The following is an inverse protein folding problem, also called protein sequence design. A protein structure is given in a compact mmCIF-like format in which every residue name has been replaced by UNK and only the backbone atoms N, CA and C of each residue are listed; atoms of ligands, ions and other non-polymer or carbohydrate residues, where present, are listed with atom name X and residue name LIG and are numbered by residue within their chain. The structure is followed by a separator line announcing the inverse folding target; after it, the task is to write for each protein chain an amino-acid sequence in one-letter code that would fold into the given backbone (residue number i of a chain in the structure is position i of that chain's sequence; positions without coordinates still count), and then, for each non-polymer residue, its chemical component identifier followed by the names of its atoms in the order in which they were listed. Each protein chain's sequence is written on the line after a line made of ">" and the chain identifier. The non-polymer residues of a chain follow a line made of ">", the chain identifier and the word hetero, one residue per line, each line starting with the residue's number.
data_IF_422722797546
#
_entry.id   IF_422722797546
#
_cell.length_a   1.000
_cell.length_b   1.000
_cell.length_c   1.000
_cell.angle_alpha   90.00
_cell.angle_beta   90.00
_cell.angle_gamma   90.00
#
_symmetry.space_group_name_H-M   'P 1'
#
loop_
_entity.id
_entity.type
_entity.pdbx_description
1 polymer ?
#
# COMPACT_ATOMS: atom_id res chain seq x y z
N UNK A 1 9.29 0.08 17.03
CA UNK A 1 8.62 1.11 17.22
C UNK A 1 7.49 1.92 16.23
N UNK A 2 6.60 1.59 16.64
CA UNK A 2 5.58 1.89 15.11
C UNK A 2 5.02 3.41 15.46
N UNK A 3 5.31 4.26 14.41
CA UNK A 3 5.34 5.70 14.97
C UNK A 3 3.69 6.66 14.27
N UNK A 4 3.43 7.04 14.59
CA UNK A 4 1.86 7.84 14.41
C UNK A 4 1.69 8.00 13.11
N UNK A 5 -0.12 7.81 13.25
CA UNK A 5 -0.47 8.48 12.07
C UNK A 5 -1.05 9.86 12.14
N UNK A 6 0.51 10.41 11.67
CA UNK A 6 -0.54 12.24 11.57
C UNK A 6 0.51 12.21 9.86
N UNK A 7 -1.11 12.81 9.03
CA UNK A 7 -1.21 13.19 7.78
C UNK A 7 -0.75 14.63 7.81
N UNK A 8 0.68 14.59 7.89
CA UNK A 8 1.02 16.08 7.60
C UNK A 8 1.13 16.28 5.84
N UNK A 9 0.04 17.04 5.26
CA UNK A 9 0.45 17.62 3.47
C UNK A 9 1.68 17.14 2.97
N UNK A 10 2.76 17.49 4.23
CA UNK A 10 4.17 17.94 4.12
C UNK A 10 5.00 16.67 4.83
N UNK A 11 6.03 16.09 4.22
CA UNK A 11 6.97 15.34 4.64
C UNK A 11 7.32 16.19 5.81
N UNK A 12 7.72 15.50 7.02
CA UNK A 12 8.56 16.31 8.15
C UNK A 12 9.78 15.88 7.90
N UNK A 13 10.41 17.01 8.17
CA UNK A 13 11.77 17.21 8.11
C UNK A 13 13.02 16.30 9.02
N UNK A 14 13.59 15.61 8.51
CA UNK A 14 14.66 14.92 9.06
C UNK A 14 16.11 14.88 9.00
N UNK A 15 17.34 14.91 10.17
CA UNK A 15 18.35 14.99 9.57
C UNK A 15 19.11 14.12 9.04
N UNK A 16 18.51 12.83 9.22
CA UNK A 16 19.02 11.57 8.78
C UNK A 16 18.31 10.75 8.46
N UNK A 17 18.06 9.29 7.96
CA UNK A 17 17.40 8.17 7.98
C UNK A 17 17.80 7.44 9.40
N UNK A 18 17.20 7.39 10.04
CA UNK A 18 17.14 6.22 11.25
C UNK A 18 17.58 4.81 10.94
N UNK A 19 16.80 4.57 10.22
CA UNK A 19 17.71 2.72 9.08
C UNK A 19 16.42 2.33 9.10
N UNK A 20 15.29 2.76 9.77
CA UNK A 20 14.11 2.17 9.28
C UNK A 20 13.18 2.34 8.42
N UNK A 21 13.49 4.05 7.59
CA UNK A 21 12.68 4.26 6.31
C UNK A 21 13.48 3.41 5.16
N UNK A 22 12.96 3.67 4.21
CA UNK A 22 13.40 3.27 2.63
C UNK A 22 13.39 4.69 1.32
N UNK A 23 14.18 4.42 1.05
CA UNK A 23 14.44 5.30 0.15
C UNK A 23 13.36 4.93 -1.35
N UNK A 24 13.59 5.71 -2.56
CA UNK A 24 12.34 4.87 -3.44
C UNK A 24 13.08 4.29 -4.30
N UNK A 25 15.12 4.58 -4.18
CA UNK A 25 15.54 3.34 -4.57
C UNK A 25 15.64 2.00 -4.02
N UNK A 26 15.67 1.99 -2.21
CA UNK A 26 15.24 0.76 -1.55
C UNK A 26 14.13 0.06 -1.77
N UNK A 27 13.22 0.97 -1.98
CA UNK A 27 11.88 0.21 -2.66
C UNK A 27 11.72 -0.53 -3.67
N UNK A 28 12.77 0.18 -4.47
CA UNK A 28 12.54 -0.50 -6.14
C UNK A 28 13.43 -1.88 -6.19
N UNK A 29 14.63 -1.33 -5.79
CA UNK A 29 15.40 -3.08 -5.35
C UNK A 29 14.56 -3.77 -4.12
N UNK A 30 13.87 -3.61 -3.66
CA UNK A 30 13.68 -4.47 -3.09
C UNK A 30 12.50 -5.45 -3.18
N UNK A 31 11.33 -4.28 -4.52
CA UNK A 31 10.32 -4.69 -4.88
C UNK A 31 10.81 -5.89 -6.44
N UNK A 32 11.82 -5.68 -7.36
CA UNK A 32 12.63 -6.24 -8.26
C UNK A 32 12.32 -7.13 -8.37
N UNK A 33 11.58 -7.99 -9.41
CA UNK A 33 11.77 -9.15 -10.16
C UNK A 33 13.17 -9.61 -10.49
N UNK A 34 13.37 -10.89 -10.33
CA UNK A 34 14.84 -11.44 -11.41
C UNK A 34 14.97 -11.29 -12.73
N UNK A 35 15.70 -10.48 -13.26
CA UNK A 35 16.00 -9.96 -14.60
C UNK A 35 15.22 -8.43 -14.74
N UNK A 36 14.43 -7.75 -14.15
CA UNK A 36 13.69 -6.58 -14.06
C UNK A 36 14.57 -5.47 -14.62
N UNK A 37 14.50 -4.53 -15.17
CA UNK A 37 15.35 -3.48 -15.38
C UNK A 37 15.28 -2.28 -14.23
N UNK A 38 15.60 -2.08 -13.17
CA UNK A 38 15.89 -1.34 -12.14
C UNK A 38 15.79 0.18 -12.11
N UNK A 39 16.60 0.73 -13.40
CA UNK A 39 16.35 2.01 -13.80
C UNK A 39 15.34 2.53 -14.27
N UNK A 40 13.85 1.79 -15.11
CA UNK A 40 13.04 1.11 -15.25
C UNK A 40 11.64 1.37 -14.38
N UNK A 41 12.20 0.39 -13.08
CA UNK A 41 11.46 0.18 -12.17
C UNK A 41 11.41 1.80 -11.39
N UNK A 42 12.49 2.17 -11.07
CA UNK A 42 12.67 3.44 -9.87
C UNK A 42 12.52 4.68 -10.86
N UNK A 43 12.40 4.79 -12.24
CA UNK A 43 11.24 5.83 -13.29
C UNK A 43 9.70 5.65 -12.64
N UNK A 44 9.29 4.60 -13.03
CA UNK A 44 8.29 4.18 -12.75
C UNK A 44 7.64 4.34 -11.38
N UNK A 45 8.20 4.11 -9.92
CA UNK A 45 7.72 4.13 -8.91
C UNK A 45 7.97 6.09 -8.34
N UNK A 46 9.23 6.82 -9.38
CA UNK A 46 9.18 7.88 -8.74
C UNK A 46 7.79 8.90 -9.71
N UNK A 47 7.30 8.05 -10.52
CA UNK A 47 6.08 8.65 -11.47
C UNK A 47 5.10 8.53 -10.49
N UNK A 48 4.33 6.86 -9.79
CA UNK A 48 3.50 6.83 -8.68
C UNK A 48 3.90 8.24 -7.28
N UNK A 49 4.72 8.36 -7.17
CA UNK A 49 5.28 9.49 -6.72
C UNK A 49 5.05 10.49 -6.78
N UNK A 50 4.90 11.07 -7.85
CA UNK A 50 4.07 12.02 -8.56
C UNK A 50 2.75 12.69 -8.39
N UNK A 51 2.33 11.55 -8.72
CA UNK A 51 0.71 11.08 -9.05
C UNK A 51 0.19 11.35 -7.93
N UNK A 52 0.71 11.08 -6.44
CA UNK A 52 0.46 11.54 -5.13
C UNK A 52 -0.31 10.09 -4.26
N UNK A 53 0.15 8.67 -5.31
CA UNK A 53 -0.18 7.17 -4.92
C UNK A 53 1.08 6.89 -3.34
N UNK A 54 1.63 7.35 -3.45
CA UNK A 54 2.80 6.99 -2.44
C UNK A 54 2.78 8.15 -1.57
N UNK A 55 3.23 7.73 -0.32
CA UNK A 55 3.02 8.79 1.01
C UNK A 55 4.28 8.70 2.02
N UNK A 56 5.32 9.91 1.65
CA UNK A 56 6.67 9.59 2.31
C UNK A 56 6.21 10.38 3.87
N UNK A 57 6.27 9.94 4.65
CA UNK A 57 6.24 10.73 6.37
C UNK A 57 7.21 11.56 6.65
N UNK A 58 8.62 11.15 5.84
CA UNK A 58 9.98 12.25 6.09
C UNK A 58 10.39 12.59 4.82
N UNK A 59 11.38 13.47 5.14
CA UNK A 59 12.49 13.94 4.18
C UNK A 59 13.72 14.73 4.49
N UNK A 60 14.85 13.68 4.13
CA UNK A 60 16.02 14.13 4.73
C UNK A 60 16.54 15.26 4.38
N UNK A 61 17.08 16.26 5.70
CA UNK A 61 17.19 17.63 5.12
C UNK A 61 19.13 17.95 4.85
N UNK A 62 19.44 16.93 5.10
CA UNK A 62 20.94 16.39 4.47
C UNK A 62 21.28 16.55 2.75
N UNK A 63 22.53 15.99 2.82
CA UNK A 63 23.04 16.42 1.32
C UNK A 63 22.34 15.25 -0.09
N UNK A 64 21.37 14.95 0.08
CA UNK A 64 20.53 14.28 -0.94
C UNK A 64 19.19 14.74 -0.66
N UNK A 65 18.36 15.30 0.50
CA UNK A 65 17.12 15.63 0.60
C UNK A 65 15.84 14.27 0.32
N UNK A 66 16.21 13.39 0.24
CA UNK A 66 15.79 11.92 0.05
C UNK A 66 14.11 11.97 0.45
N UNK A 67 13.57 11.44 0.00
CA UNK A 67 11.88 11.27 0.78
C UNK A 67 11.97 9.89 1.49
N UNK A 68 11.85 9.52 2.06
CA UNK A 68 11.36 8.13 3.33
C UNK A 68 10.19 7.93 3.16
N UNK A 69 10.24 6.40 2.71
CA UNK A 69 9.04 5.58 2.99
C UNK A 69 9.02 4.58 3.95
N UNK A 70 7.96 4.15 4.38
CA UNK A 70 7.49 2.80 5.18
C UNK A 70 8.14 1.53 4.51
N UNK A 71 7.90 0.56 5.14
CA UNK A 71 8.29 -0.36 4.52
C UNK A 71 7.22 -1.47 3.92
N UNK A 72 5.51 -0.81 4.13
CA UNK A 72 4.07 -0.56 3.46
C UNK A 72 4.37 -0.05 2.38
N UNK A 73 5.21 0.75 2.01
CA UNK A 73 5.27 1.24 0.73
C UNK A 73 5.67 0.29 -0.73
N UNK A 74 6.96 -0.83 -0.15
CA UNK A 74 6.48 -1.74 -1.15
C UNK A 74 5.94 -1.93 -1.77
N UNK A 75 4.37 -2.75 -0.39
CA UNK A 75 3.33 -3.72 -1.12
C UNK A 75 2.52 -2.42 -2.07
N UNK A 76 2.46 -1.20 -1.87
CA UNK A 76 1.88 -0.27 -2.71
C UNK A 76 2.12 -0.15 -3.93
N UNK A 77 3.45 -0.16 -3.98
CA UNK A 77 4.47 -0.43 -5.07
C UNK A 77 3.89 -1.21 -6.41
N UNK A 78 4.53 -1.88 -6.08
CA UNK A 78 4.15 -3.99 -6.32
C UNK A 78 2.76 -3.90 -6.75
N UNK A 79 1.63 -3.64 -6.08
CA UNK A 79 0.09 -3.56 -6.48
C UNK A 79 -0.23 -2.86 -7.53
N UNK A 80 0.53 -1.51 -7.64
CA UNK A 80 0.22 -0.22 -8.73
C UNK A 80 0.85 -0.75 -10.12
N UNK A 81 1.69 -1.63 -9.98
CA UNK A 81 2.73 -2.01 -11.03
C UNK A 81 1.61 -3.18 -11.74
N UNK A 82 1.32 -4.38 -10.89
CA UNK A 82 0.42 -5.14 -11.41
C UNK A 82 -1.04 -4.65 -12.07
N UNK A 83 -1.34 -3.57 -11.57
CA UNK A 83 -2.66 -2.52 -11.94
C UNK A 83 -2.27 -2.40 -13.39
N UNK A 84 -1.49 -2.02 -13.26
CA UNK A 84 -1.17 -1.41 -14.87
C UNK A 84 -0.50 -2.52 -15.88
N UNK A 85 -0.26 -3.14 -15.41
CA UNK A 85 0.31 -4.86 -16.54
C UNK A 85 -1.27 -5.42 -16.70
N UNK A 86 -2.31 -5.08 -15.71
CA UNK A 86 -3.87 -5.55 -16.22
C UNK A 86 -4.48 -4.30 -16.73
N UNK A 87 -3.74 -3.06 -17.32
CA UNK A 87 -4.27 -2.59 -17.74
C UNK A 87 -5.28 -1.44 -17.22
N UNK A 88 -5.25 -1.39 -15.69
CA UNK A 88 -6.35 -0.25 -14.90
C UNK A 88 -4.85 0.66 -14.41
N UNK A 89 -5.48 1.98 -15.07
CA UNK A 89 -4.45 3.09 -14.91
C UNK A 89 -5.33 4.24 -14.15
N UNK A 90 -6.64 3.79 -14.13
CA UNK A 90 -7.48 4.52 -13.06
C UNK A 90 -7.20 5.56 -12.28
N UNK A 91 -7.29 6.30 -11.75
CA UNK A 91 -6.60 7.06 -10.43
C UNK A 91 -7.14 6.45 -9.07
N UNK A 92 -8.77 6.60 -9.49
CA UNK A 92 -9.68 6.40 -8.23
C UNK A 92 -8.94 5.31 -7.86
N UNK A 93 -8.91 4.09 -8.71
CA UNK A 93 -8.93 3.18 -8.49
C UNK A 93 -7.27 2.50 -7.85
N UNK A 94 -6.38 3.45 -8.46
CA UNK A 94 -4.52 3.32 -7.44
C UNK A 94 -5.29 4.02 -6.38
N UNK A 95 -5.47 5.12 -6.27
CA UNK A 95 -5.64 5.75 -5.00
C UNK A 95 -6.30 4.99 -3.87
N UNK A 96 -7.51 3.99 -4.40
CA UNK A 96 -8.29 3.05 -2.95
C UNK A 96 -7.23 2.17 -2.67
N UNK A 97 -6.49 1.58 -3.21
CA UNK A 97 -5.56 0.59 -2.83
C UNK A 97 -4.43 1.40 -2.19
N UNK A 98 -3.87 2.20 -2.94
CA UNK A 98 -2.53 2.82 -1.93
C UNK A 98 -3.19 2.88 -0.70
N UNK A 99 -4.53 3.82 -0.61
CA UNK A 99 -4.84 4.26 1.17
C UNK A 99 -5.47 2.86 1.62
N UNK A 100 -6.09 1.97 1.04
CA UNK A 100 -6.17 0.75 2.07
C UNK A 100 -4.80 0.34 2.77
N UNK A 101 -3.84 0.23 2.07
CA UNK A 101 -2.79 0.12 2.77
C UNK A 101 -1.76 0.92 3.65
N UNK A 102 -2.36 2.58 3.54
CA UNK A 102 -2.01 3.67 4.87
C UNK A 102 -2.66 3.75 5.74
N UNK A 103 -4.33 3.70 5.29
CA UNK A 103 -5.00 4.20 6.39
C UNK A 103 -6.45 3.37 6.75
N UNK A 104 -6.28 3.43 8.37
CA UNK A 104 -7.54 2.83 8.78
C UNK A 104 -8.93 3.12 7.98
N UNK A 105 -9.94 2.71 7.61
CA UNK A 105 -11.38 3.24 7.79
C UNK A 105 -11.82 3.75 9.19
N UNK A 106 -11.69 4.40 9.81
CA UNK A 106 -12.13 4.95 10.93
C UNK A 106 -13.78 4.20 11.73
N UNK A 107 -14.67 4.63 10.47
CA UNK A 107 -16.08 4.10 10.78
C UNK A 107 -15.99 2.55 11.09
N UNK A 108 -15.09 1.82 10.53
CA UNK A 108 -15.05 0.67 10.66
C UNK A 108 -14.69 0.03 12.02
N UNK A 109 -14.43 1.11 13.18
CA UNK A 109 -14.26 0.39 14.21
C UNK A 109 -14.86 1.25 15.60
N UNK A 110 -15.25 0.31 16.36
CA UNK A 110 -16.42 0.77 17.45
C UNK A 110 -14.98 0.82 18.72
N UNK A 111 -14.28 1.67 18.41
CA UNK A 111 -13.29 2.46 19.01
C UNK A 111 -12.03 2.71 18.51
N UNK A 112 -10.63 2.35 19.50
CA UNK A 112 -9.12 3.38 18.94
C UNK A 112 -8.90 2.54 17.87
N UNK A 113 -9.02 3.06 16.99
CA UNK A 113 -8.09 2.86 15.49
C UNK A 113 -6.42 2.10 15.74
N UNK A 114 -6.07 1.37 15.08
CA UNK A 114 -4.67 0.51 15.24
C UNK A 114 -3.81 1.61 14.83
N UNK A 115 -2.56 1.95 16.02
CA UNK A 115 -1.44 2.70 15.59
C UNK A 115 -0.61 2.46 14.64
N UNK A 116 -0.61 1.25 14.38
CA UNK A 116 0.16 0.98 12.69
C UNK A 116 -0.71 0.77 11.69
N UNK A 117 -0.35 1.30 10.51
CA UNK A 117 -0.92 1.22 8.90
C UNK A 117 -1.30 -0.32 9.03
N UNK A 118 -2.95 -0.26 7.82
CA UNK A 118 -3.00 -1.71 7.67
C UNK A 118 -1.75 -2.37 6.87
N UNK A 119 -1.32 -2.05 5.93
CA UNK A 119 -0.01 -2.73 5.76
C UNK A 119 1.28 -2.61 6.37
N UNK A 120 1.37 -2.37 7.11
CA UNK A 120 2.07 -2.64 8.27
C UNK A 120 1.55 -3.80 9.40
N UNK A 121 0.31 -3.99 9.91
CA UNK A 121 0.12 -4.85 10.49
C UNK A 121 0.13 -6.30 9.17
N UNK A 122 -0.28 -6.10 8.17
CA UNK A 122 0.43 -7.20 7.20
C UNK A 122 1.52 -8.00 7.31
N UNK A 123 2.24 -6.83 7.05
CA UNK A 123 3.60 -7.53 7.02
C UNK A 123 4.12 -7.70 8.33
N UNK A 124 3.42 -7.42 9.64
CA UNK A 124 3.63 -8.15 10.94
C UNK A 124 2.84 -9.31 10.87
N UNK A 125 2.04 -9.88 10.46
CA UNK A 125 1.29 -11.07 10.97
C UNK A 125 1.76 -12.04 9.95
N UNK A 126 2.57 -11.44 8.61
CA UNK A 126 3.09 -12.48 7.41
C UNK A 126 4.16 -12.95 8.66
N UNK A 127 5.34 -12.15 8.84
CA UNK A 127 6.47 -12.31 10.31
C UNK A 127 6.19 -13.21 10.69
N UNK A 128 5.19 -13.34 11.16
CA UNK A 128 4.47 -14.15 12.41
C UNK A 128 3.77 -15.61 11.76
N UNK A 129 3.71 -16.01 10.61
CA UNK A 129 3.72 -16.62 9.69
C UNK A 129 2.27 -16.42 9.44
N UNK A 130 1.60 -15.77 9.15
CA UNK A 130 -0.13 -15.71 8.71
C UNK A 130 0.41 -15.31 7.30
N UNK A 131 0.16 -16.12 6.21
CA UNK A 131 0.64 -16.04 4.73
C UNK A 131 -0.30 -15.35 3.85
N UNK A 132 -1.48 -16.05 3.87
CA UNK A 132 -1.93 -15.77 2.83
C UNK A 132 -3.44 -14.36 2.97
N UNK A 133 -2.33 -13.77 2.42
CA UNK A 133 -3.33 -12.11 2.27
C UNK A 133 -3.18 -11.36 1.03
N UNK A 134 -4.19 -11.08 0.65
CA UNK A 134 -5.02 -10.64 -0.43
C UNK A 134 -5.01 -9.33 -0.64
N UNK A 135 -5.18 -8.44 -1.48
CA UNK A 135 -6.11 -7.01 -1.51
C UNK A 135 -6.76 -7.54 -3.01
N UNK A 136 -7.97 -7.16 -2.65
CA UNK A 136 -9.08 -7.02 -3.19
C UNK A 136 -9.73 -5.66 -3.70
N UNK A 137 -9.90 -5.46 -5.20
CA UNK A 137 -10.05 -3.78 -5.46
C UNK A 137 -11.77 -3.81 -6.20
N UNK A 138 -12.28 -3.57 -5.74
CA UNK A 138 -14.06 -3.71 -6.05
C UNK A 138 -14.16 -2.66 -7.27
N UNK A 139 -14.75 -2.66 -8.20
CA UNK A 139 -15.45 -1.56 -8.89
C UNK A 139 -17.38 -2.23 -8.39
N UNK A 140 -17.69 -0.85 -8.10
CA UNK A 140 -19.16 -1.07 -7.18
C UNK A 140 -19.44 0.01 -8.48
N UNK A 141 -20.77 0.20 -8.14
CA UNK A 141 -21.88 0.71 -9.17
C UNK A 141 -23.38 1.81 -8.07
N UNK A 142 -22.84 2.65 -7.91
CA UNK A 142 -23.85 3.62 -6.82
C UNK A 142 -25.34 3.71 -7.88
N UNK A 143 -26.69 3.58 -6.92
CA UNK A 143 -27.98 3.90 -7.83
C UNK A 143 -27.99 4.92 -8.53
N UNK A 144 -27.33 6.05 -8.22
CA UNK A 144 -27.38 6.99 -9.17
C UNK A 144 -26.58 7.05 -10.40
N UNK A 145 -26.14 5.48 -11.26
CA UNK A 145 -25.11 5.11 -12.21
C UNK A 145 -23.59 5.57 -12.24
N UNK A 146 -23.44 6.02 -10.72
CA UNK A 146 -21.63 6.20 -10.48
C UNK A 146 -21.47 5.34 -10.18
N UNK A 147 -20.08 5.09 -10.94
CA UNK A 147 -18.92 4.22 -10.33
C UNK A 147 -17.94 4.18 -9.46
N UNK A 148 -17.76 3.92 -8.48
CA UNK A 148 -16.70 3.93 -7.13
C UNK A 148 -16.26 2.53 -7.10
N UNK A 149 -14.81 2.97 -6.75
CA UNK A 149 -13.79 1.52 -6.67
C UNK A 149 -13.67 1.78 -5.07
N UNK A 150 -13.32 0.65 -4.68
CA UNK A 150 -12.92 0.58 -3.39
C UNK A 150 -12.01 -0.74 -3.07
N UNK A 151 -11.16 -0.51 -1.91
CA UNK A 151 -10.02 -1.70 -2.02
C UNK A 151 -10.37 -2.21 -0.31
N UNK A 152 -9.73 -3.75 -0.18
CA UNK A 152 -9.55 -4.66 1.04
C UNK A 152 -8.53 -5.10 0.84
N UNK A 153 -8.00 -5.15 2.23
CA UNK A 153 -7.35 -6.08 2.86
C UNK A 153 -8.39 -7.36 3.42
N UNK A 154 -8.20 -8.65 1.93
CA UNK A 154 -8.66 -10.33 2.61
C UNK A 154 -8.14 -11.24 3.15
N UNK A 155 -8.28 -12.00 4.06
CA UNK A 155 -7.88 -13.12 4.53
C UNK A 155 -8.67 -14.49 3.56
N UNK A 156 -8.74 -15.26 2.68
CA UNK A 156 -9.55 -15.80 1.96
C UNK A 156 -9.79 -16.99 2.82
N UNK A 157 -8.80 -17.64 3.24
CA UNK A 157 -8.39 -18.84 4.11
C UNK A 157 -9.32 -18.86 5.59
N UNK A 158 -8.99 -17.25 6.13
CA UNK A 158 -9.88 -17.51 7.31
C UNK A 158 -11.39 -16.45 6.88
N UNK A 159 -11.76 -16.77 5.97
CA UNK A 159 -13.34 -15.71 5.69
C UNK A 159 -13.18 -14.49 6.10
N UNK A 160 -12.34 -13.48 6.50
CA UNK A 160 -12.38 -12.03 7.19
C UNK A 160 -11.71 -11.44 6.23
N UNK A 161 -11.40 -10.22 6.44
CA UNK A 161 -10.75 -8.74 5.89
C UNK A 161 -11.04 -7.78 6.72
N UNK A 162 -10.64 -6.90 6.23
CA UNK A 162 -10.58 -5.00 6.63
C UNK A 162 -11.55 -4.65 5.91
N UNK A 163 -12.48 -3.94 6.13
CA UNK A 163 -13.70 -3.44 5.90
C UNK A 163 -13.46 -2.88 4.07
N UNK A 164 -14.91 -2.71 3.70
CA UNK A 164 -14.63 -1.67 2.68
C UNK A 164 -15.64 -0.46 3.30
N UNK A 165 -14.86 0.68 3.05
CA UNK A 165 -15.27 2.12 4.00
C UNK A 165 -16.84 2.50 2.90
N UNK A 166 -17.51 1.42 2.59
CA UNK A 166 -18.79 1.47 1.99
C UNK A 166 -19.71 0.88 2.50
N UNK A 167 -21.24 1.04 3.02
CA UNK A 167 -22.32 0.85 3.06
C UNK A 167 -22.91 -0.24 1.71
N UNK A 168 -22.28 -1.48 1.57
CA UNK A 168 -22.53 -2.23 0.51
C UNK A 168 -24.31 -2.46 0.12
N UNK A 169 -24.99 -2.18 0.86
CA UNK A 169 -26.69 -2.19 0.60
C UNK A 169 -26.88 -1.07 -0.72
N UNK A 170 -25.88 -0.29 -0.74
CA UNK A 170 -26.24 1.65 -1.63
C UNK A 170 -25.33 1.04 -2.66
N UNK A 171 -25.44 -0.12 -3.39
CA UNK A 171 -24.28 -0.35 -4.96
C UNK A 171 -24.37 -1.76 -4.86
N UNK A 172 -24.52 -1.81 -6.05
CA UNK A 172 -23.91 -3.34 -7.03
C UNK A 172 -22.98 -2.80 -6.99
N UNK A 173 -22.28 -4.48 -6.44
CA UNK A 173 -21.10 -5.21 -7.44
C UNK A 173 -20.87 -5.30 -9.13
N UNK A 174 -20.10 -4.99 -9.36
CA UNK A 174 -19.60 -4.88 -10.83
C UNK A 174 -18.61 -5.82 -11.25
N UNK A 175 -17.97 -5.74 -10.44
CA UNK A 175 -16.17 -6.89 -10.69
C UNK A 175 -15.79 -6.16 -9.33
N UNK A 176 -14.71 -7.52 -9.08
CA UNK A 176 -13.92 -7.61 -7.86
C UNK A 176 -12.52 -8.63 -8.79
N UNK A 177 -11.38 -7.69 -8.24
CA UNK A 177 -9.82 -8.57 -8.41
C UNK A 177 -9.17 -8.29 -7.40
N UNK A 178 -8.75 -9.32 -7.23
CA UNK A 178 -7.73 -10.15 -6.57
C UNK A 178 -6.63 -10.37 -6.62
N UNK A 179 -5.72 -9.88 -5.92
CA UNK A 179 -3.86 -9.62 -5.93
C UNK A 179 -3.61 -10.24 -4.84
N UNK A 180 -2.89 -11.31 -4.98
CA UNK A 180 -1.99 -11.80 -3.90
C UNK A 180 -0.93 -10.84 -3.74
N UNK A 181 -0.38 -11.01 -1.91
CA UNK A 181 0.42 -10.25 -1.79
C UNK A 181 1.66 -11.52 -1.52
N UNK A 182 1.59 -12.61 -1.47
CA UNK A 182 2.45 -13.33 -0.64
C UNK A 182 3.96 -13.34 -1.19
N UNK A 183 3.93 -13.09 -2.69
CA UNK A 183 5.48 -12.97 -3.19
C UNK A 183 6.00 -12.04 -3.42
N UNK A 184 5.29 -10.59 -2.86
CA UNK A 184 5.94 -9.33 -2.53
C UNK A 184 6.60 -9.14 -0.72
N UNK A 185 5.49 -9.80 -0.40
CA UNK A 185 5.84 -10.41 1.36
C UNK A 185 6.95 -10.95 1.32
N UNK A 186 7.27 -11.77 0.32
CA UNK A 186 8.17 -12.79 0.33
C UNK A 186 9.68 -12.18 -0.06
N UNK A 187 9.63 -11.17 -1.42
CA UNK A 187 10.74 -10.66 -2.08
C UNK A 187 11.50 -9.52 -0.51
N UNK A 188 10.34 -8.96 0.16
CA UNK A 188 10.39 -7.95 1.18
C UNK A 188 11.15 -8.46 2.15
N UNK A 189 11.06 -10.34 3.13
CA UNK A 189 11.39 -10.96 3.87
C UNK A 189 12.88 -11.25 3.30
N UNK A 190 12.61 -11.90 2.16
CA UNK A 190 14.42 -12.48 1.87
C UNK A 190 15.28 -11.26 1.81
N UNK A 191 14.74 -10.00 1.87
CA UNK A 191 15.82 -8.71 1.88
C UNK A 191 16.29 -8.55 2.93
N UNK A 192 15.54 -8.75 4.00
CA UNK A 192 15.61 -8.36 5.28
C UNK A 192 15.04 -7.29 5.82
N UNK A 193 13.96 -7.06 5.20
CA UNK A 193 13.09 -5.56 5.26
C UNK A 193 11.60 -5.42 5.47
N UNK A 194 11.60 -7.00 6.16
CA UNK A 194 10.30 -7.35 7.27
C UNK A 194 10.77 -8.57 8.15
N UNK A 195 11.40 -8.03 9.61
CA UNK A 195 11.70 -8.97 10.23
C UNK A 195 11.49 -8.57 11.82
#
# INVERSE_FOLDING_TARGET
>A
MIEENTHALFAKPILRNPGHFMTIMDVADTIAEPGEDRAKLHASLRQFASQSYLWAPYRETGSRGAYLYTPATCIVCALLLRLIEMGIRDKSACLVVANCLYEWNAAAFDGDVPRFTPGALVIRKFTEGDRDWTLELWTLRHDNFKVVHAARLYKPAAGRGFDLGYDLSKFSQRAVLAIDLGDVLDRMHSRGKVN
#
